data_IF_415212053326
#
_entry.id   IF_415212053326
#
_cell.length_a   1.000
_cell.length_b   1.000
_cell.length_c   1.000
_cell.angle_alpha   90.00
_cell.angle_beta   90.00
_cell.angle_gamma   90.00
#
_symmetry.space_group_name_H-M   'P 1'
#
loop_
_entity.id
_entity.type
_entity.pdbx_description
1 polymer ?
#
# COMPACT_ATOMS: atom_id res chain seq x y z
N UNK A 1 -19.33 1.97 -6.36
CA UNK A 1 -19.21 2.34 -4.91
C UNK A 1 -19.07 3.33 -3.98
N UNK A 2 -19.71 3.66 -2.70
CA UNK A 2 -19.48 5.13 -1.79
C UNK A 2 -17.93 4.81 -1.01
N UNK A 3 -17.10 5.60 -1.16
CA UNK A 3 -15.95 5.29 -0.09
C UNK A 3 -16.65 4.80 0.98
N UNK A 4 -15.39 4.43 1.90
CA UNK A 4 -15.87 3.60 3.18
C UNK A 4 -15.16 4.85 4.08
N UNK A 5 -16.73 4.52 5.37
CA UNK A 5 -16.28 6.24 6.15
C UNK A 5 -14.73 6.47 6.78
N UNK A 6 -13.92 5.15 7.09
CA UNK A 6 -12.25 5.10 7.34
C UNK A 6 -11.99 5.97 6.69
N UNK A 7 -12.13 5.95 5.41
CA UNK A 7 -11.42 6.85 4.31
C UNK A 7 -12.02 8.51 4.16
N UNK A 8 -12.89 8.52 4.23
CA UNK A 8 -13.44 10.11 4.39
C UNK A 8 -13.24 10.82 5.91
N UNK A 9 -13.52 10.35 6.98
CA UNK A 9 -13.58 10.70 7.86
C UNK A 9 -12.18 11.38 8.50
N UNK A 10 -11.10 10.36 8.43
CA UNK A 10 -9.48 11.06 8.52
C UNK A 10 -9.05 11.74 7.29
N UNK A 11 -9.22 12.24 6.59
CA UNK A 11 -8.88 12.82 4.69
C UNK A 11 -8.49 14.14 4.94
N UNK A 12 -9.26 15.23 5.98
CA UNK A 12 -9.16 16.10 5.82
C UNK A 12 -7.76 16.46 7.09
N UNK A 13 -7.73 16.02 8.35
CA UNK A 13 -6.75 16.38 8.54
C UNK A 13 -5.17 15.70 8.42
N UNK A 14 -5.87 14.46 8.07
CA UNK A 14 -4.29 14.05 7.36
C UNK A 14 -3.47 14.70 6.05
N UNK A 15 -4.20 15.51 5.05
CA UNK A 15 -3.89 16.58 4.17
C UNK A 15 -3.50 17.15 4.68
N UNK A 16 -3.66 18.59 5.63
CA UNK A 16 -3.43 19.47 6.37
C UNK A 16 -1.86 19.45 6.73
N UNK A 17 -1.90 17.79 7.74
CA UNK A 17 -0.51 18.29 8.55
C UNK A 17 0.33 17.77 7.26
N UNK A 18 -0.04 16.84 6.35
CA UNK A 18 1.00 16.55 5.21
C UNK A 18 1.13 17.88 4.42
N UNK A 19 0.57 18.92 4.29
CA UNK A 19 0.74 19.61 3.75
C UNK A 19 1.86 20.63 4.54
N UNK A 20 1.71 20.58 5.63
CA UNK A 20 2.07 21.50 6.48
C UNK A 20 3.73 20.69 6.58
N UNK A 21 3.97 19.53 6.90
CA UNK A 21 5.13 18.43 7.11
C UNK A 21 6.12 18.91 5.68
N UNK A 22 5.66 18.91 4.58
CA UNK A 22 5.72 18.80 2.85
C UNK A 22 6.06 21.11 2.52
N UNK A 23 6.24 21.37 3.41
CA UNK A 23 6.35 23.25 2.91
C UNK A 23 7.92 23.23 3.45
N UNK A 24 8.80 22.65 2.83
CA UNK A 24 10.19 22.42 2.47
C UNK A 24 10.70 23.15 1.73
N UNK A 25 11.03 24.31 1.43
CA UNK A 25 12.25 24.97 0.73
C UNK A 25 12.88 24.11 -0.30
N UNK A 26 13.14 24.48 -1.31
CA UNK A 26 14.67 24.25 -2.27
C UNK A 26 14.27 23.00 -2.75
N UNK A 27 14.85 22.40 -3.47
CA UNK A 27 15.01 21.74 -5.06
C UNK A 27 14.51 19.81 -4.14
N UNK A 28 14.38 19.49 -3.13
CA UNK A 28 14.04 18.18 -2.52
C UNK A 28 12.62 18.67 -2.49
N UNK A 29 12.10 19.83 -1.47
CA UNK A 29 10.62 20.02 -1.51
C UNK A 29 10.21 20.22 -2.75
N UNK A 30 10.85 20.96 -3.54
CA UNK A 30 10.08 20.80 -5.00
C UNK A 30 9.78 19.54 -5.29
N UNK A 31 10.24 18.65 -5.63
CA UNK A 31 10.22 17.23 -5.97
C UNK A 31 9.20 16.77 -4.84
N UNK A 32 9.00 17.13 -3.44
CA UNK A 32 8.46 16.20 -2.81
C UNK A 32 6.49 16.81 -3.05
N UNK A 33 6.60 18.13 -3.17
CA UNK A 33 5.24 19.08 -3.52
C UNK A 33 4.71 18.17 -4.99
N UNK A 34 5.36 17.94 -5.99
CA UNK A 34 5.16 17.69 -7.54
C UNK A 34 4.91 16.20 -7.09
N UNK A 35 5.48 15.33 -6.49
CA UNK A 35 4.92 14.07 -6.22
C UNK A 35 4.03 13.86 -5.87
N UNK A 36 3.76 14.65 -4.40
CA UNK A 36 2.50 14.75 -3.77
C UNK A 36 1.09 15.04 -3.95
N UNK A 37 1.26 15.90 -5.65
CA UNK A 37 0.27 16.44 -6.12
C UNK A 37 0.14 18.28 -6.10
N UNK A 38 0.60 18.58 -4.95
CA UNK A 38 0.47 20.03 -4.24
C UNK A 38 1.43 20.60 -5.50
N UNK A 39 1.97 20.81 -6.25
CA UNK A 39 2.40 21.32 -7.57
C UNK A 39 2.84 21.21 -8.82
N UNK A 40 2.71 21.64 -10.29
CA UNK A 40 3.01 20.57 -11.33
C UNK A 40 4.72 21.27 -10.96
N UNK A 41 5.06 20.57 -11.99
CA UNK A 41 6.97 20.99 -12.50
C UNK A 41 7.23 22.24 -12.92
N UNK A 42 6.29 23.13 -13.34
CA UNK A 42 6.71 24.56 -13.77
C UNK A 42 5.95 25.48 -12.32
N UNK A 43 6.24 24.46 -10.79
CA UNK A 43 5.58 25.40 -9.74
C UNK A 43 4.31 25.33 -10.04
N UNK A 44 3.47 25.82 -10.61
CA UNK A 44 2.12 25.97 -11.03
C UNK A 44 1.23 24.75 -10.07
N UNK A 45 0.03 25.59 -9.34
CA UNK A 45 -0.49 24.43 -8.00
C UNK A 45 -0.77 23.32 -8.72
N UNK A 46 -1.12 22.28 -8.13
CA UNK A 46 -0.91 20.91 -8.66
C UNK A 46 -2.29 20.61 -7.97
N UNK A 47 -3.28 19.10 -8.68
CA UNK A 47 -4.60 18.57 -8.61
C UNK A 47 -4.65 18.44 -6.74
N UNK A 48 -3.48 18.59 -5.90
CA UNK A 48 -3.65 18.23 -4.53
C UNK A 48 -3.48 17.05 -4.59
N UNK A 49 -3.15 16.63 -2.73
CA UNK A 49 -2.26 15.41 -2.40
C UNK A 49 -3.31 14.42 -2.65
N UNK A 50 -3.63 13.25 -4.05
CA UNK A 50 -4.29 12.52 -4.53
C UNK A 50 -4.27 11.01 -3.40
N UNK A 51 -4.81 9.96 -4.17
CA UNK A 51 -5.01 8.52 -3.65
C UNK A 51 -5.76 8.57 -2.42
N UNK A 52 -6.19 7.58 -1.92
CA UNK A 52 -7.35 6.78 -1.00
C UNK A 52 -6.56 6.79 0.34
N UNK A 53 -5.32 7.73 0.34
CA UNK A 53 -4.70 7.54 2.02
C UNK A 53 -5.21 6.65 2.85
N UNK A 54 -5.27 4.91 2.14
CA UNK A 54 -5.61 3.99 3.17
C UNK A 54 -4.80 3.97 4.35
N UNK A 55 -3.49 4.04 4.22
CA UNK A 55 -2.04 3.36 5.17
C UNK A 55 -2.26 4.78 6.22
N UNK A 56 -2.24 6.11 6.28
CA UNK A 56 -2.60 6.96 7.14
C UNK A 56 -3.71 7.06 7.86
N UNK A 57 -5.07 6.79 7.04
CA UNK A 57 -6.16 6.34 7.41
C UNK A 57 -6.60 5.58 8.60
N UNK A 58 -6.30 4.15 8.19
CA UNK A 58 -5.62 3.58 9.09
C UNK A 58 -5.27 3.43 10.56
N UNK A 59 -3.89 4.42 10.71
CA UNK A 59 -3.37 4.66 11.84
C UNK A 59 -4.41 5.29 12.49
N UNK A 60 -4.95 6.65 12.57
CA UNK A 60 -6.22 7.08 12.85
C UNK A 60 -7.33 6.45 13.58
N UNK A 61 -7.81 5.45 12.52
CA UNK A 61 -8.77 4.90 12.65
C UNK A 61 -8.30 3.80 13.88
N UNK A 62 -7.22 2.88 14.29
CA UNK A 62 -7.08 2.08 14.82
C UNK A 62 -6.81 2.87 15.96
N UNK A 63 -6.42 3.84 16.06
CA UNK A 63 -6.40 4.98 17.45
C UNK A 63 -7.51 5.18 18.04
N UNK A 64 -8.57 5.59 17.37
CA UNK A 64 -9.46 6.22 17.51
C UNK A 64 -10.61 4.89 18.25
N UNK A 65 -10.58 3.72 17.22
CA UNK A 65 -11.01 2.59 17.93
C UNK A 65 -10.88 2.28 18.95
N UNK A 66 -9.63 2.52 19.50
CA UNK A 66 -9.32 1.88 21.13
C UNK A 66 -9.48 3.18 22.09
N UNK A 67 -10.02 4.41 21.94
CA UNK A 67 -10.62 5.59 22.85
C UNK A 67 -9.63 6.50 22.58
N UNK A 68 -8.21 6.07 21.57
CA UNK A 68 -7.30 7.33 21.80
C UNK A 68 -7.98 8.88 20.97
N UNK A 69 -6.63 9.56 20.90
CA UNK A 69 -7.37 11.22 20.46
C UNK A 69 -6.45 10.66 18.92
N UNK A 70 -6.68 11.31 17.98
CA UNK A 70 -6.38 11.10 16.43
C UNK A 70 -5.28 11.80 16.56
N UNK A 71 -5.21 13.54 17.59
CA UNK A 71 -3.91 14.30 17.58
C UNK A 71 -2.54 13.48 17.88
N UNK A 72 -2.83 12.45 18.83
CA UNK A 72 -1.19 11.34 19.19
C UNK A 72 -1.07 10.64 17.84
N UNK A 73 -2.13 10.22 16.72
CA UNK A 73 -1.67 9.42 15.38
C UNK A 73 -1.53 10.21 14.63
N UNK A 74 -2.02 11.51 14.36
CA UNK A 74 -1.66 12.08 13.25
C UNK A 74 -0.01 12.08 12.64
N UNK A 75 1.07 12.41 13.09
CA UNK A 75 1.79 12.48 13.27
C UNK A 75 2.75 11.21 12.68
N UNK A 76 2.06 9.99 13.51
CA UNK A 76 2.49 8.54 12.75
C UNK A 76 2.04 7.98 11.85
N UNK A 77 0.78 8.72 11.43
CA UNK A 77 0.14 8.72 10.44
C UNK A 77 0.66 9.54 8.94
N UNK A 78 1.07 10.55 8.99
CA UNK A 78 1.94 11.43 8.61
C UNK A 78 3.50 10.70 8.17
N UNK A 79 3.96 10.60 8.71
CA UNK A 79 5.08 9.38 9.05
C UNK A 79 4.97 7.99 7.44
N UNK A 80 4.18 7.41 8.18
CA UNK A 80 3.65 5.91 7.53
C UNK A 80 3.42 6.73 6.32
N UNK A 81 2.76 7.43 5.64
CA UNK A 81 2.14 8.28 4.30
C UNK A 81 3.46 8.51 3.29
N UNK A 82 5.00 9.00 4.11
CA UNK A 82 5.68 9.32 3.68
C UNK A 82 6.65 8.37 3.79
N UNK A 83 6.72 7.24 4.52
CA UNK A 83 7.40 5.85 3.95
C UNK A 83 7.07 5.05 2.64
N UNK A 84 5.54 5.49 2.73
CA UNK A 84 4.86 4.87 1.44
C UNK A 84 5.25 5.37 -0.21
N UNK A 85 5.29 7.30 -0.22
CA UNK A 85 5.52 7.74 -1.06
C UNK A 85 7.01 7.72 -1.39
N UNK A 86 7.81 7.06 -0.23
CA UNK A 86 9.44 7.19 -0.90
C UNK A 86 9.78 6.24 -1.87
N UNK A 87 8.92 4.88 -1.07
CA UNK A 87 8.89 3.63 -1.93
C UNK A 87 8.24 3.58 -3.52
N UNK A 88 7.17 4.53 -3.20
CA UNK A 88 6.42 4.48 -4.93
C UNK A 88 7.19 5.40 -5.83
N UNK A 89 8.49 6.47 -4.80
CA UNK A 89 9.15 7.36 -5.86
C UNK A 89 10.47 6.14 -6.42
N UNK A 90 10.77 5.45 -5.49
CA UNK A 90 11.87 4.27 -6.06
C UNK A 90 11.49 2.94 -6.94
N UNK A 91 10.27 2.63 -6.17
CA UNK A 91 9.23 1.57 -7.36
C UNK A 91 9.42 2.01 -8.83
N UNK A 92 8.73 3.48 -8.74
CA UNK A 92 8.66 4.00 -10.73
C UNK A 92 10.43 3.75 -11.24
N UNK A 93 11.36 4.35 -10.60
CA UNK A 93 12.59 4.29 -10.88
C UNK A 93 12.99 2.70 -11.37
N UNK A 94 12.57 1.96 -10.51
CA UNK A 94 13.06 0.17 -10.86
C UNK A 94 12.21 -0.03 -11.51
N UNK A 95 10.83 0.06 -11.76
CA UNK A 95 9.64 -0.56 -12.90
C UNK A 95 9.71 0.46 -14.32
N UNK A 96 10.49 1.61 -14.51
CA UNK A 96 10.76 2.38 -15.33
C UNK A 96 8.94 3.17 -15.95
N UNK A 97 8.32 3.13 -14.56
CA UNK A 97 7.15 3.45 -14.94
C UNK A 97 7.09 4.83 -14.94
N UNK A 98 6.82 5.40 -16.39
CA UNK A 98 6.92 6.95 -16.90
C UNK A 98 5.53 8.05 -16.19
N UNK A 99 4.76 6.91 -15.94
CA UNK A 99 3.41 7.86 -15.35
C UNK A 99 2.93 6.89 -14.39
N UNK A 100 2.49 8.51 -13.50
CA UNK A 100 1.88 7.84 -11.82
C UNK A 100 0.79 9.27 -11.84
N UNK A 101 -0.52 7.89 -11.47
CA UNK A 101 -1.56 8.56 -11.65
C UNK A 101 -2.53 9.66 -12.60
N UNK A 102 -1.63 9.37 -13.81
CA UNK A 102 -1.30 10.12 -14.83
C UNK A 102 -0.76 11.26 -15.31
N UNK A 103 0.36 11.59 -14.03
CA UNK A 103 1.12 12.48 -14.44
C UNK A 103 2.56 12.08 -14.65
N UNK A 104 3.60 12.50 -14.96
CA UNK A 104 4.42 11.45 -15.38
C UNK A 104 5.59 11.77 -14.21
N UNK A 105 6.16 10.53 -14.11
CA UNK A 105 6.73 9.89 -12.51
C UNK A 105 7.98 11.29 -11.98
N UNK A 106 8.30 11.33 -11.18
CA UNK A 106 9.56 12.09 -10.37
C UNK A 106 10.78 11.91 -11.10
N UNK A 107 11.10 11.08 -11.40
CA UNK A 107 12.36 10.17 -12.49
C UNK A 107 12.37 10.76 -14.34
N UNK A 108 11.18 11.04 -14.37
CA UNK A 108 10.68 11.43 -15.78
C UNK A 108 11.22 12.67 -15.67
N UNK A 109 11.12 13.62 -14.50
CA UNK A 109 10.86 15.05 -14.39
C UNK A 109 12.24 15.55 -14.63
N UNK A 110 12.54 14.89 -12.87
CA UNK A 110 13.82 15.61 -12.42
C UNK A 110 15.03 14.90 -12.70
N UNK A 111 14.90 13.51 -13.64
CA UNK A 111 16.30 12.06 -13.27
C UNK A 111 16.34 11.06 -12.68
N UNK A 112 16.92 10.29 -12.83
CA UNK A 112 16.88 9.23 -11.80
C UNK A 112 17.96 9.62 -10.60
N UNK A 113 18.85 10.32 -10.58
CA UNK A 113 19.57 10.66 -9.46
C UNK A 113 18.93 11.62 -8.25
N UNK A 114 18.08 12.39 -8.83
CA UNK A 114 17.23 12.98 -8.06
C UNK A 114 16.23 12.66 -7.41
N UNK A 115 15.59 11.83 -8.29
CA UNK A 115 14.32 10.83 -7.68
C UNK A 115 15.13 9.67 -7.03
N UNK A 116 16.13 9.38 -6.57
CA UNK A 116 16.74 8.68 -5.70
C UNK A 116 17.01 9.92 -4.06
N UNK A 117 17.16 10.90 -4.33
CA UNK A 117 17.53 11.80 -3.42
C UNK A 117 16.04 12.41 -3.02
N UNK A 118 15.53 12.01 -3.74
CA UNK A 118 13.93 12.80 -3.55
C UNK A 118 12.99 11.59 -2.46
N UNK A 119 13.28 10.17 -2.90
CA UNK A 119 13.10 8.99 -1.77
C UNK A 119 13.82 8.85 -0.58
N UNK A 120 15.21 9.14 -0.51
CA UNK A 120 15.75 9.24 0.77
C UNK A 120 15.38 10.60 1.41
N UNK A 121 14.91 11.51 1.07
CA UNK A 121 14.48 12.82 1.13
C UNK A 121 13.32 12.29 2.46
N UNK A 122 12.02 11.91 1.63
CA UNK A 122 11.06 11.56 2.14
C UNK A 122 11.06 10.70 3.13
N UNK A 123 12.34 9.47 3.15
CA UNK A 123 12.36 8.77 4.07
C UNK A 123 12.84 9.64 5.47
N UNK A 124 13.97 10.21 5.25
CA UNK A 124 14.01 10.92 6.21
C UNK A 124 13.41 11.81 6.95
N UNK A 125 12.18 12.69 5.88
CA UNK A 125 11.25 13.03 6.83
C UNK A 125 10.44 12.26 7.57
N UNK A 126 9.95 11.24 7.35
CA UNK A 126 9.05 10.44 7.51
C UNK A 126 9.68 10.33 8.99
N UNK A 127 10.92 9.54 9.18
CA UNK A 127 11.58 9.74 10.61
C UNK A 127 11.55 10.49 11.40
N UNK A 128 11.98 12.25 11.12
CA UNK A 128 11.68 13.11 11.91
C UNK A 128 10.34 13.54 12.15
N UNK A 129 8.78 13.29 11.21
CA UNK A 129 7.61 13.51 11.24
C UNK A 129 7.28 12.78 12.41
N UNK A 130 7.95 11.42 12.24
CA UNK A 130 6.84 10.63 13.41
C UNK A 130 7.52 10.91 14.88
N UNK A 131 8.85 11.97 15.16
CA UNK A 131 9.53 12.61 16.33
C UNK A 131 8.44 13.65 17.09
N UNK A 132 7.74 13.91 15.90
CA UNK A 132 6.66 15.17 16.36
C UNK A 132 5.47 14.69 17.02
N UNK A 133 5.12 13.01 17.43
CA UNK A 133 4.24 12.88 18.21
C UNK A 133 4.49 13.10 19.66
N UNK A 134 4.95 14.06 20.10
CA UNK A 134 4.94 14.56 21.23
C UNK A 134 4.37 14.35 22.69
N UNK A 135 2.88 13.96 22.15
CA UNK A 135 2.05 13.65 23.20
C UNK A 135 2.23 11.87 23.98
N UNK A 136 2.80 11.50 22.85
CA UNK A 136 3.22 10.00 23.82
C UNK A 136 3.95 10.07 24.78
N UNK A 137 4.36 9.67 25.28
CA UNK A 137 5.34 8.90 26.45
C UNK A 137 6.74 8.36 25.85
N UNK A 138 7.43 8.72 26.36
CA UNK A 138 8.27 7.95 25.56
C UNK A 138 9.29 6.85 25.42
N UNK A 139 8.68 5.66 26.27
CA UNK A 139 8.44 4.71 25.93
C UNK A 139 7.82 4.37 24.51
N UNK A 140 6.51 4.55 24.75
CA UNK A 140 5.99 4.71 23.46
C UNK A 140 5.94 5.25 22.05
N UNK A 141 6.76 6.32 22.20
CA UNK A 141 7.44 7.08 21.49
C UNK A 141 8.33 6.49 20.88
N UNK A 142 9.20 5.46 21.65
CA UNK A 142 10.01 4.52 20.96
C UNK A 142 9.91 3.40 20.61
N UNK A 143 9.22 2.73 21.08
CA UNK A 143 7.89 1.23 20.15
C UNK A 143 7.43 2.25 18.59
N UNK A 144 6.60 3.24 18.83
CA UNK A 144 6.12 4.00 17.65
C UNK A 144 7.56 3.92 16.62
N UNK A 145 8.72 4.40 16.98
CA UNK A 145 10.31 4.57 15.86
C UNK A 145 10.53 2.78 15.48
N UNK A 146 10.53 2.12 16.63
CA UNK A 146 11.09 0.61 16.28
C UNK A 146 9.64 0.02 15.35
N UNK A 147 8.60 0.25 15.54
CA UNK A 147 7.63 -0.25 14.99
C UNK A 147 7.44 -0.14 13.34
N UNK A 148 7.73 1.20 13.04
CA UNK A 148 7.92 2.01 11.97
C UNK A 148 9.16 1.74 10.48
N UNK A 149 10.04 1.31 11.72
CA UNK A 149 11.47 1.48 11.31
C UNK A 149 11.31 -0.56 10.63
N UNK A 150 11.04 -1.56 11.68
CA UNK A 150 10.69 -2.58 11.43
C UNK A 150 9.96 -3.10 10.10
N UNK A 151 9.17 -2.01 9.98
CA UNK A 151 8.25 -2.42 8.62
C UNK A 151 8.72 -2.03 7.37
N UNK A 152 8.95 -0.50 7.54
CA UNK A 152 10.17 0.15 6.23
C UNK A 152 10.98 -1.38 5.74
N UNK A 153 12.06 -1.68 7.03
CA UNK A 153 12.86 -2.49 6.26
C UNK A 153 12.04 -3.73 5.69
N UNK A 154 10.98 -4.24 6.48
CA UNK A 154 10.14 -5.62 5.94
C UNK A 154 9.43 -5.30 4.19
N UNK A 155 9.43 -3.89 4.28
CA UNK A 155 8.69 -3.29 3.18
C UNK A 155 9.85 -3.55 2.08
N UNK A 156 11.21 -3.03 2.16
CA UNK A 156 11.85 -3.09 1.68
C UNK A 156 12.42 -4.48 0.81
N UNK A 157 12.84 -5.43 1.89
CA UNK A 157 12.84 -6.74 1.50
C UNK A 157 11.72 -7.67 0.89
N UNK A 158 10.17 -6.90 0.75
CA UNK A 158 9.32 -7.30 0.03
C UNK A 158 9.55 -6.71 -1.23
N UNK A 159 10.04 -6.01 -1.51
CA UNK A 159 10.49 -5.06 -2.81
C UNK A 159 11.82 -5.78 -3.67
N UNK A 160 12.54 -6.11 -2.64
CA UNK A 160 14.07 -7.28 -3.13
C UNK A 160 12.85 -8.10 -3.63
N UNK A 161 12.19 -9.24 -3.10
CA UNK A 161 12.24 -10.07 -3.57
C UNK A 161 10.87 -10.14 -4.91
N UNK A 162 10.08 -8.95 -4.79
CA UNK A 162 9.47 -8.91 -6.00
C UNK A 162 10.08 -8.82 -7.54
N UNK A 163 11.11 -8.01 -7.09
CA UNK A 163 12.18 -7.57 -8.42
C UNK A 163 12.79 -9.24 -8.75
N UNK A 164 12.51 -9.74 -7.59
CA UNK A 164 13.68 -11.69 -7.83
C UNK A 164 12.87 -12.49 -8.54
N UNK A 165 11.45 -12.34 -8.35
CA UNK A 165 10.41 -12.75 -8.67
C UNK A 165 10.21 -12.27 -10.39
N UNK A 166 11.13 -11.64 -10.68
CA UNK A 166 11.03 -11.16 -11.86
C UNK A 166 11.64 -12.24 -13.09
N UNK A 167 10.90 -12.54 -14.18
CA UNK A 167 11.46 -13.46 -15.58
C UNK A 167 11.75 -14.99 -14.85
N UNK A 168 10.81 -15.33 -13.97
CA UNK A 168 11.54 -16.75 -13.35
C UNK A 168 10.21 -17.45 -12.65
N UNK A 169 9.95 -18.96 -12.61
CA UNK A 169 8.77 -19.31 -12.44
C UNK A 169 9.09 -19.51 -10.45
N UNK A 170 8.00 -18.88 -10.29
CA UNK A 170 7.56 -18.58 -8.76
C UNK A 170 6.18 -18.90 -8.31
N UNK A 171 5.83 -19.87 -7.34
CA UNK A 171 4.49 -20.38 -6.63
C UNK A 171 4.11 -19.41 -5.76
N UNK A 172 2.85 -19.58 -5.50
CA UNK A 172 1.72 -18.97 -4.80
C UNK A 172 3.15 -18.37 -3.22
N UNK A 173 3.39 -19.73 -2.80
CA UNK A 173 4.03 -19.68 -1.12
C UNK A 173 4.86 -18.04 -1.39
N UNK A 174 5.68 -18.41 -2.35
CA UNK A 174 7.19 -16.90 -2.68
C UNK A 174 6.31 -15.61 -2.78
N UNK A 175 5.40 -16.01 -3.86
CA UNK A 175 4.42 -14.95 -3.75
C UNK A 175 3.77 -14.45 -1.98
N UNK A 176 3.07 -15.06 -2.06
CA UNK A 176 2.61 -14.61 -0.33
C UNK A 176 3.53 -13.62 0.47
N UNK A 177 4.82 -14.52 0.32
CA UNK A 177 5.49 -13.83 1.43
C UNK A 177 6.01 -12.65 1.14
N UNK A 178 6.21 -12.50 -0.73
CA UNK A 178 6.44 -11.00 -1.08
C UNK A 178 5.31 -10.09 -0.93
N UNK A 179 4.47 -10.79 -1.18
CA UNK A 179 2.82 -9.89 -0.48
C UNK A 179 2.69 -9.09 0.67
N UNK A 180 2.73 -10.11 1.93
CA UNK A 180 3.07 -9.94 2.82
C UNK A 180 4.01 -9.06 3.38
N UNK A 181 5.38 -8.97 3.18
CA UNK A 181 6.09 -7.97 2.83
C UNK A 181 6.13 -6.42 2.26
N UNK A 182 5.84 -6.69 0.91
CA UNK A 182 5.53 -5.48 0.24
C UNK A 182 4.51 -4.37 0.90
N UNK A 183 3.32 -5.36 0.69
CA UNK A 183 2.12 -4.74 1.27
C UNK A 183 1.71 -4.86 2.52
N UNK A 184 1.63 -6.08 2.88
CA UNK A 184 1.17 -6.30 4.47
C UNK A 184 2.13 -5.69 5.40
N UNK A 185 3.45 -5.17 5.23
CA UNK A 185 4.08 -4.81 6.74
C UNK A 185 3.46 -3.30 7.00
N UNK A 186 3.37 -2.56 6.08
CA UNK A 186 2.87 -1.33 6.06
C UNK A 186 1.83 -1.04 6.32
N UNK A 187 0.94 -1.79 5.80
CA UNK A 187 -0.67 -1.93 6.68
C UNK A 187 -0.98 -2.15 8.05
N UNK A 188 -0.15 -3.67 8.71
CA UNK A 188 0.02 -3.93 9.74
C UNK A 188 0.66 -2.94 10.76
N UNK A 189 1.59 -2.37 9.94
CA UNK A 189 2.59 -0.89 10.96
C UNK A 189 1.38 -0.06 10.91
N UNK A 190 -0.06 0.48 9.78
CA UNK A 190 -0.79 1.07 10.26
C UNK A 190 -1.49 0.95 11.14
N UNK A 191 -1.76 0.18 11.51
CA UNK A 191 -2.94 -0.50 12.69
C UNK A 191 -2.26 -0.40 14.25
N UNK A 192 -1.28 -1.14 13.76
CA UNK A 192 0.22 -0.96 15.40
C UNK A 192 0.41 0.17 15.91
N UNK A 193 0.63 0.87 15.06
CA UNK A 193 0.80 3.11 15.34
C UNK A 193 -0.06 2.95 15.99
N UNK A 194 -1.41 3.05 15.41
CA UNK A 194 -2.50 3.79 15.64
C UNK A 194 -2.54 2.73 17.54
N UNK A 195 -2.47 1.86 17.51
CA UNK A 195 -2.86 1.57 19.26
C UNK A 195 -1.81 1.67 19.58
N UNK A 196 -0.28 2.09 19.03
CA UNK A 196 0.61 2.63 19.78
C UNK A 196 0.34 3.89 20.73
N UNK A 197 -0.49 5.00 19.49
CA UNK A 197 -1.20 5.92 20.15
C UNK A 197 -2.23 6.16 20.86
N UNK A 198 -3.27 5.33 21.23
CA UNK A 198 -4.02 4.72 22.49
C UNK A 198 -3.67 3.93 23.35
N UNK A 199 -2.50 3.78 23.45
CA UNK A 199 -1.60 3.52 24.18
C UNK A 199 -1.77 2.22 24.57
N UNK A 200 -2.30 0.81 24.07
CA UNK A 200 -2.20 -0.47 23.48
C UNK A 200 -0.91 -1.01 24.02
N UNK A 201 -1.25 -1.97 24.89
CA UNK A 201 0.19 -2.98 25.33
C UNK A 201 0.39 -3.72 24.35
N UNK A 202 1.91 -4.40 24.59
CA UNK A 202 2.27 -5.21 23.11
C UNK A 202 1.87 -6.17 23.13
N UNK A 203 0.64 -7.08 23.56
CA UNK A 203 0.11 -8.16 22.92
C UNK A 203 -1.40 -7.64 21.93
N UNK A 204 -1.68 -6.58 22.20
CA UNK A 204 -2.42 -5.64 21.74
C UNK A 204 -2.26 -5.10 20.06
N UNK A 205 -0.79 -4.57 20.50
CA UNK A 205 -0.28 -3.74 19.05
C UNK A 205 0.11 -5.27 18.49
N UNK A 206 0.81 -6.26 19.03
CA UNK A 206 1.15 -7.98 17.73
C UNK A 206 -0.54 -8.06 17.25
N UNK A 207 -1.69 -7.98 18.03
CA UNK A 207 -2.65 -8.51 17.06
C UNK A 207 -3.45 -7.51 15.92
N UNK A 208 -3.25 -6.33 16.10
CA UNK A 208 -3.45 -5.01 15.45
C UNK A 208 -2.79 -5.31 14.02
N UNK A 209 -1.05 -5.58 14.98
CA UNK A 209 -0.31 -5.67 13.00
C UNK A 209 -0.37 -6.78 12.42
N UNK A 210 -0.82 -8.03 12.91
CA UNK A 210 -1.53 -9.06 12.03
C UNK A 210 -2.77 -9.36 11.88
N UNK A 211 -3.63 -8.37 12.25
CA UNK A 211 -4.54 -8.17 11.35
C UNK A 211 -4.45 -6.87 10.04
N UNK A 212 -3.77 -6.33 10.26
CA UNK A 212 -2.98 -5.53 9.55
C UNK A 212 -2.27 -6.11 8.00
N UNK A 213 -1.50 -7.25 8.21
CA UNK A 213 -0.81 -7.81 7.43
C UNK A 213 -1.63 -8.60 6.67
N UNK A 214 -2.62 -9.49 7.74
CA UNK A 214 -4.13 -10.49 6.32
C UNK A 214 -4.98 -9.62 5.65
N UNK A 215 -4.66 -7.87 6.29
CA UNK A 215 -5.65 -6.78 5.23
C UNK A 215 -5.10 -6.65 4.06
N UNK A 216 -3.85 -6.47 4.23
CA UNK A 216 -2.57 -6.00 3.16
C UNK A 216 -2.70 -7.51 2.48
N UNK A 217 -2.83 -8.98 2.60
CA UNK A 217 -2.49 -9.59 1.73
C UNK A 217 -4.07 -9.49 1.15
N UNK A 218 -5.23 -9.46 1.50
CA UNK A 218 -6.65 -9.65 0.73
C UNK A 218 -6.15 -8.26 -0.24
N UNK A 219 -5.90 -7.03 0.20
CA UNK A 219 -5.79 -5.87 -0.31
C UNK A 219 -5.23 -6.38 -1.82
N UNK A 220 -3.84 -6.93 -1.59
CA UNK A 220 -2.82 -6.81 -2.76
C UNK A 220 -3.27 -8.21 -3.75
N UNK A 221 -3.75 -9.48 -3.10
CA UNK A 221 -4.59 -10.41 -4.36
C UNK A 221 -5.85 -9.92 -5.03
N UNK A 222 -6.68 -8.69 -4.36
CA UNK A 222 -7.53 -8.02 -4.81
C UNK A 222 -7.33 -6.76 -5.95
N UNK A 223 -5.90 -6.54 -5.67
CA UNK A 223 -5.50 -5.22 -7.05
C UNK A 223 -4.96 -6.16 -8.05
N UNK A 224 -4.46 -7.57 -7.80
CA UNK A 224 -3.44 -8.64 -8.98
C UNK A 224 -4.41 -8.92 -9.82
N UNK A 225 -6.15 -9.54 -9.29
CA UNK A 225 -7.73 -9.38 -10.16
C UNK A 225 -7.85 -8.35 -10.67
N UNK A 226 -7.77 -7.53 -10.32
CA UNK A 226 -8.15 -6.41 -11.04
C UNK A 226 -7.43 -5.70 -12.27
N UNK A 227 -5.55 -5.90 -12.03
CA UNK A 227 -4.67 -5.73 -12.87
C UNK A 227 -4.97 -6.58 -13.88
N UNK A 228 -5.78 -7.49 -13.94
CA UNK A 228 -5.65 -8.63 -15.16
C UNK A 228 -7.21 -8.50 -15.36
N UNK A 229 -7.98 -8.38 -14.67
CA UNK A 229 -9.68 -8.81 -15.60
C UNK A 229 -10.49 -7.53 -14.90
N UNK A 230 -9.72 -6.57 -14.47
CA UNK A 230 -10.41 -4.83 -14.08
C UNK A 230 -11.21 -4.13 -14.99
N UNK A 231 -12.40 -3.72 -14.67
CA UNK A 231 -13.28 -3.04 -16.15
C UNK A 231 -12.29 -1.72 -16.82
N UNK A 232 -11.69 -1.49 -18.00
CA UNK A 232 -11.00 -0.29 -18.40
C UNK A 232 -11.70 0.97 -18.17
N UNK A 233 -13.04 1.21 -18.07
CA UNK A 233 -13.53 2.31 -18.07
C UNK A 233 -13.83 2.56 -16.44
N UNK A 234 -13.65 1.26 -15.80
CA UNK A 234 -13.61 2.06 -13.96
C UNK A 234 -11.77 2.47 -13.72
N UNK A 235 -10.94 1.23 -13.89
CA UNK A 235 -9.64 1.14 -13.66
C UNK A 235 -8.66 2.27 -14.82
N UNK A 236 -9.76 2.64 -15.80
CA UNK A 236 -8.71 3.54 -16.51
C UNK A 236 -7.09 2.78 -17.39
N UNK A 237 -6.91 1.49 -17.32
CA UNK A 237 -6.28 0.99 -17.60
C UNK A 237 -6.43 -0.55 -18.47
N UNK A 238 -5.76 -0.83 -19.30
CA UNK A 238 -6.14 -1.95 -20.58
C UNK A 238 -6.11 -3.19 -19.63
N UNK A 239 -7.21 -4.31 -20.45
CA UNK A 239 -7.22 -5.46 -18.91
C UNK A 239 -5.87 -6.35 -19.70
N UNK A 240 -5.66 -6.80 -18.94
CA UNK A 240 -4.17 -7.61 -18.58
C UNK A 240 -3.04 -6.60 -18.68
N UNK A 241 -3.18 -5.28 -17.92
CA UNK A 241 -2.28 -4.44 -17.73
C UNK A 241 -0.87 -5.15 -16.75
N UNK A 242 -1.14 -5.85 -15.58
CA UNK A 242 0.18 -6.51 -15.03
C UNK A 242 0.44 -7.33 -15.69
N UNK A 243 0.08 -7.98 -17.14
CA UNK A 243 0.47 -9.23 -17.51
C UNK A 243 1.21 -8.81 -18.80
N UNK A 244 0.62 -7.42 -19.58
CA UNK A 244 1.93 -6.45 -20.40
C UNK A 244 3.14 -6.44 -19.63
N UNK A 245 3.37 -5.83 -18.29
CA UNK A 245 4.27 -5.49 -17.28
C UNK A 245 5.24 -6.82 -17.12
N UNK A 246 4.52 -8.29 -17.57
CA UNK A 246 5.06 -9.28 -17.12
C UNK A 246 4.90 -9.08 -15.41
N UNK A 247 4.77 -8.78 -14.67
CA UNK A 247 4.32 -9.03 -13.31
C UNK A 247 4.30 -10.34 -12.50
N UNK A 248 4.56 -11.00 -11.79
CA UNK A 248 4.35 -12.02 -11.39
C UNK A 248 3.50 -11.84 -9.87
N UNK A 249 2.22 -11.94 -10.57
CA UNK A 249 1.10 -11.60 -9.76
C UNK A 249 0.33 -12.59 -8.90
N UNK A 250 -0.40 -12.86 -7.93
CA UNK A 250 -0.88 -13.66 -7.23
C UNK A 250 -1.55 -14.77 -8.76
N UNK A 251 -2.25 -14.34 -9.63
CA UNK A 251 -2.77 -14.98 -10.88
C UNK A 251 -2.15 -15.91 -11.17
N UNK A 252 -0.74 -15.47 -11.75
CA UNK A 252 0.45 -15.70 -12.47
C UNK A 252 0.68 -17.11 -11.79
N UNK A 253 1.70 -16.93 -10.77
CA UNK A 253 1.88 -18.15 -9.50
C UNK A 253 0.99 -19.45 -9.39
N UNK A 254 -0.21 -18.46 -9.35
CA UNK A 254 -1.23 -20.19 -8.98
C UNK A 254 -1.43 -20.57 -10.85
N UNK A 255 -1.49 -19.85 -11.46
CA UNK A 255 -1.47 -20.74 -13.02
C UNK A 255 0.15 -21.62 -13.01
N UNK A 256 1.28 -21.07 -12.66
CA UNK A 256 2.53 -21.48 -13.01
C UNK A 256 2.64 -22.67 -12.24
N UNK A 257 1.69 -23.44 -11.18
CA UNK A 257 1.59 -24.35 -10.41
C UNK A 257 1.44 -25.32 -11.09
N UNK A 258 0.30 -25.18 -11.84
CA UNK A 258 -1.18 -25.99 -12.57
C UNK A 258 -0.42 -25.97 -14.08
N UNK A 259 0.05 -25.46 -14.55
CA UNK A 259 0.53 -24.82 -16.27
C UNK A 259 2.24 -24.67 -16.04
N UNK A 260 2.95 -25.33 -16.18
CA UNK A 260 4.64 -24.91 -15.83
C UNK A 260 5.24 -24.46 -17.07
N UNK A 261 3.88 -25.09 -18.83
CA UNK A 261 4.55 -24.32 -19.54
C UNK A 261 4.07 -22.76 -19.75
N UNK A 262 3.11 -22.55 -19.51
CA UNK A 262 2.90 -21.05 -19.16
C UNK A 262 3.96 -19.72 -19.18
N UNK A 263 5.50 -20.65 -18.04
CA UNK A 263 6.20 -19.80 -18.31
C UNK A 263 7.01 -19.58 -19.57
N UNK A 264 6.86 -20.35 -20.76
CA UNK A 264 7.54 -19.97 -22.07
C UNK A 264 6.70 -19.15 -22.74
N UNK A 265 5.27 -18.86 -22.70
CA UNK A 265 4.59 -17.98 -22.73
C UNK A 265 4.74 -17.04 -22.42
N UNK A 266 5.20 -16.65 -21.65
CA UNK A 266 5.28 -15.40 -20.46
C UNK A 266 6.29 -14.56 -21.20
N UNK A 267 7.67 -15.37 -21.19
CA UNK A 267 8.92 -15.06 -22.32
C UNK A 267 8.80 -14.55 -23.59
N UNK A 268 7.81 -14.72 -24.36
CA UNK A 268 7.51 -14.80 -25.80
C UNK A 268 7.76 -12.82 -26.05
N UNK A 269 7.98 -12.47 -26.93
CA UNK A 269 8.72 -11.54 -27.74
C UNK A 269 7.99 -11.46 -29.03
N UNK A 270 6.58 -10.34 -29.83
CA UNK A 270 5.57 -9.97 -28.85
C UNK A 270 5.10 -10.71 -27.74
N UNK A 271 4.57 -10.17 -26.62
CA UNK A 271 3.86 -10.70 -25.86
C UNK A 271 2.52 -11.06 -25.93
N UNK A 272 2.37 -12.62 -26.16
CA UNK A 272 1.00 -13.02 -26.78
C UNK A 272 -0.51 -13.25 -25.39
N UNK A 273 -0.52 -11.84 -25.07
CA UNK A 273 -1.09 -11.42 -24.24
C UNK A 273 -3.22 -12.34 -24.16
N UNK A 274 -3.56 -12.57 -24.90
CA UNK A 274 -4.84 -13.27 -25.19
C UNK A 274 -4.66 -14.59 -24.90
N UNK A 275 -3.78 -15.41 -25.52
CA UNK A 275 -3.44 -16.68 -25.38
C UNK A 275 -3.09 -16.63 -23.36
N UNK A 276 -2.14 -15.66 -23.06
CA UNK A 276 -1.78 -15.94 -21.64
C UNK A 276 -3.05 -15.72 -20.82
N UNK A 277 -3.95 -14.73 -21.22
CA UNK A 277 -5.51 -14.31 -20.25
C UNK A 277 -6.20 -15.95 -20.36
N UNK A 278 -6.07 -16.78 -21.73
CA UNK A 278 -6.89 -17.78 -21.69
C UNK A 278 -5.97 -19.21 -20.85
N UNK A 279 -4.96 -19.00 -20.48
CA UNK A 279 -4.64 -20.30 -19.99
C UNK A 279 -4.96 -19.97 -18.50
N UNK A 280 -4.23 -18.51 -18.15
CA UNK A 280 -4.77 -18.47 -16.67
C UNK A 280 -6.22 -18.61 -16.35
N UNK A 281 -7.26 -18.28 -17.21
CA UNK A 281 -8.55 -18.60 -17.00
C UNK A 281 -8.86 -20.34 -17.20
N UNK A 282 -8.42 -20.84 -18.08
CA UNK A 282 -8.23 -22.82 -17.90
C UNK A 282 -7.50 -23.34 -16.49
N UNK A 283 -6.41 -22.31 -16.27
CA UNK A 283 -6.36 -23.15 -14.82
C UNK A 283 -7.33 -22.88 -13.58
N UNK A 284 -8.14 -21.83 -13.78
CA UNK A 284 -9.03 -21.56 -12.80
C UNK A 284 -8.41 -20.08 -11.81
N UNK A 285 -7.16 -19.56 -12.69
CA UNK A 285 -6.73 -18.87 -11.81
C UNK A 285 -7.51 -17.55 -11.05
N UNK A 286 -8.43 -17.13 -12.15
CA UNK A 286 -9.68 -16.24 -11.81
C UNK A 286 -10.62 -16.18 -10.77
N UNK A 287 -11.42 -17.05 -10.86
CA UNK A 287 -11.46 -17.73 -9.21
C UNK A 287 -11.17 -18.23 -8.36
N UNK A 288 -9.73 -18.61 -8.38
CA UNK A 288 -8.64 -19.13 -7.45
C UNK A 288 -8.09 -17.60 -6.31
N UNK A 289 -8.28 -16.72 -7.63
CA UNK A 289 -7.33 -15.48 -6.76
C UNK A 289 -8.59 -14.60 -6.10
N UNK A 290 -9.56 -14.62 -6.39
CA UNK A 290 -11.06 -13.86 -6.24
C UNK A 290 -11.44 -14.70 -4.94
N UNK A 291 -11.37 -16.26 -4.83
CA UNK A 291 -11.41 -16.92 -3.67
C UNK A 291 -10.63 -16.79 -2.43
N UNK A 292 -9.33 -16.58 -3.03
CA UNK A 292 -7.93 -16.31 -1.70
C UNK A 292 -8.02 -14.93 -1.33
N UNK A 293 -8.37 -14.18 -1.72
CA UNK A 293 -8.33 -12.64 -2.11
C UNK A 293 -9.95 -12.47 -0.28
N UNK A 294 -11.16 -13.10 -0.92
CA UNK A 294 -12.06 -13.13 -0.35
C UNK A 294 -11.66 -13.98 1.21
N UNK A 295 -10.24 -15.01 1.34
CA UNK A 295 -10.50 -15.70 2.22
C UNK A 295 -9.34 -15.19 3.37
N UNK A 296 -8.85 -14.28 2.99
CA UNK A 296 -7.98 -13.29 3.56
C UNK A 296 -8.77 -11.91 4.31
N UNK A 297 -10.05 -11.63 3.81
CA UNK A 297 -11.07 -11.13 4.54
C UNK A 297 -11.80 -11.39 5.26
N UNK A 298 -12.39 -13.05 5.43
CA UNK A 298 -13.11 -13.47 5.91
C UNK A 298 -12.17 -13.52 7.55
N UNK A 299 -10.67 -14.11 7.18
CA UNK A 299 -9.83 -13.80 8.66
C UNK A 299 -9.52 -12.58 9.11
N UNK A 300 -9.43 -11.85 8.45
CA UNK A 300 -9.34 -10.23 9.00
C UNK A 300 -10.36 -9.74 9.84
N UNK A 301 -11.91 -10.73 9.44
CA UNK A 301 -12.97 -10.06 9.82
C UNK A 301 -13.11 -10.84 11.11
N UNK A 302 -12.82 -11.97 11.68
CA UNK A 302 -12.38 -12.61 12.40
C UNK A 302 -11.49 -12.67 13.63
N UNK A 303 -10.26 -11.72 13.07
CA UNK A 303 -9.18 -10.93 14.10
C UNK A 303 -9.86 -9.86 14.36
N UNK A 304 -10.69 -8.95 14.00
CA UNK A 304 -11.31 -7.46 14.20
C UNK A 304 -12.05 -8.19 15.26
N UNK A 305 -12.86 -8.85 15.21
CA UNK A 305 -13.74 -8.94 15.52
C UNK A 305 -13.63 -9.60 17.42
N UNK A 306 -12.27 -10.04 17.74
CA UNK A 306 -11.42 -10.29 19.18
C UNK A 306 -10.96 -8.95 19.52
N UNK A 307 -11.09 -8.05 18.55
CA UNK A 307 -10.50 -6.62 19.47
C UNK A 307 -11.30 -5.75 19.93
N UNK A 308 -10.81 -5.39 21.07
CA UNK A 308 -11.73 -4.06 22.03
C UNK A 308 -12.07 -3.31 21.75
N UNK A 309 -12.58 -2.94 20.35
CA UNK A 309 -12.51 -1.82 19.77
C UNK A 309 -14.27 -1.38 19.64
N UNK A 310 -14.43 0.24 19.89
CA UNK A 310 -15.42 0.69 19.95
C UNK A 310 -16.80 0.15 19.31
N UNK A 311 -18.16 0.16 19.15
CA UNK A 311 -19.46 -0.74 18.24
C UNK A 311 -19.12 0.27 17.10
N UNK A 312 -19.07 1.24 16.92
CA UNK A 312 -18.82 2.06 15.61
C UNK A 312 -17.28 1.47 14.83
N UNK A 313 -16.70 1.45 15.26
CA UNK A 313 -15.45 0.54 14.43
C UNK A 313 -15.46 -0.11 14.13
N UNK A 314 -16.32 -1.33 14.80
CA UNK A 314 -16.65 -2.79 14.07
C UNK A 314 -17.58 -2.52 12.74
N UNK A 315 -18.54 -1.53 12.86
CA UNK A 315 -19.16 -1.38 11.90
C UNK A 315 -18.39 -0.05 10.21
N UNK A 316 -17.60 0.73 10.74
CA UNK A 316 -16.76 1.04 9.41
C UNK A 316 -15.48 0.36 9.47
N UNK A 317 -15.03 -0.92 10.20
CA UNK A 317 -14.43 -1.72 9.39
C UNK A 317 -15.00 -2.74 8.95
N UNK A 318 -16.03 -3.16 8.88
CA UNK A 318 -16.99 -3.95 8.14
C UNK A 318 -17.27 -3.48 6.79
N UNK A 319 -17.48 -2.29 6.58
CA UNK A 319 -17.78 -1.38 5.70
C UNK A 319 -16.45 -1.42 4.51
N UNK A 320 -15.16 -1.13 5.59
CA UNK A 320 -13.84 -1.41 4.22
C UNK A 320 -13.93 -2.71 4.00
N UNK A 321 -13.98 -4.06 4.63
CA UNK A 321 -13.66 -5.32 4.72
C UNK A 321 -15.01 -5.27 3.23
N UNK A 322 -16.16 -5.08 3.36
CA UNK A 322 -16.64 -4.98 2.15
C UNK A 322 -16.35 -4.53 0.89
N UNK A 323 -16.19 -3.05 1.12
CA UNK A 323 -15.48 -2.01 -0.10
C UNK A 323 -13.81 -2.98 -0.74
N UNK A 324 -13.31 -3.65 -0.09
CA UNK A 324 -12.14 -4.54 -0.26
C UNK A 324 -12.43 -5.69 -1.54
N UNK A 325 -13.58 -6.29 -1.16
CA UNK A 325 -14.21 -7.27 -1.72
C UNK A 325 -14.70 -7.11 -2.99
N UNK A 326 -15.32 -5.79 -3.06
CA UNK A 326 -16.33 -5.79 -3.84
C UNK A 326 -15.71 -4.68 -4.52
N UNK A 327 -14.59 -4.07 -4.56
CA UNK A 327 -14.07 -2.87 -5.83
C UNK A 327 -13.84 -3.55 -7.10
N UNK A 328 -13.31 -2.21 -7.99
CA UNK A 328 -13.44 -2.51 -9.27
C UNK A 328 -12.08 -1.95 -9.70
N UNK A 329 -11.60 -0.91 -9.08
CA UNK A 329 -10.59 0.06 -9.22
C UNK A 329 -10.18 0.43 -7.54
#
# INVERSE_FOLDING_TARGET
MATPEILRKYREPIVARLEGVLQERGPLGEMFSYHMGLQEADGSPGPGIGGKLLRPSLVCFSCEALGGQIDAALPLAVALELVHNFSLIHDDIQDKDELRRGRPTVWKVYGVEQAINAGDGLLVLALHSSLEAKTLAAEMSLAAQKTLLSATYRMIEGQVLDLSLEGRAAGVAEYLDMARKKTGALIGCALELGGIAAGADEGLRGKLRALGEVLGLAFQIRDDWIGIWGDPEVTGKPVGSDLLRRKRSFPVAYALERDPSLEELLAQDPFPLEEVLRRLESTGSKEATAGEARKYVREADRIAAGLPWEPWAKIAFGELLSFLVDREA
#
